data_IF_273630501757
#
_entry.id   IF_273630501757
#
_cell.length_a   1.000
_cell.length_b   1.000
_cell.length_c   1.000
_cell.angle_alpha   90.00
_cell.angle_beta   90.00
_cell.angle_gamma   90.00
#
_symmetry.space_group_name_H-M   'P 1'
#
loop_
_entity.id
_entity.type
_entity.pdbx_description
1 polymer ?
#
# COMPACT_ATOMS: atom_id res chain seq x y z
N UNK A 1 -3.11 7.63 17.32
CA UNK A 1 -3.38 6.07 16.97
C UNK A 1 -4.85 5.87 17.93
N UNK A 2 -5.93 5.26 17.77
CA UNK A 2 -7.36 4.99 18.23
C UNK A 2 -6.94 3.65 18.76
N UNK A 3 -7.58 3.21 19.90
CA UNK A 3 -7.53 1.69 20.55
C UNK A 3 -8.00 0.84 18.92
N UNK A 4 -9.03 1.41 18.76
CA UNK A 4 -9.72 -0.03 17.60
C UNK A 4 -8.84 -0.35 16.69
N UNK A 5 -7.77 0.72 16.49
CA UNK A 5 -6.92 0.64 14.90
C UNK A 5 -5.73 -0.64 15.97
N UNK A 6 -5.14 -0.15 17.08
CA UNK A 6 -4.32 -0.70 17.80
C UNK A 6 -4.46 -2.05 17.96
N UNK A 7 -6.06 -2.61 18.36
CA UNK A 7 -6.29 -3.76 18.34
C UNK A 7 -6.67 -5.03 17.22
N UNK A 8 -6.86 -3.97 15.65
CA UNK A 8 -6.71 -4.33 14.84
C UNK A 8 -5.36 -5.05 13.78
N UNK A 9 -5.03 -4.21 14.09
CA UNK A 9 -2.70 -4.55 14.02
C UNK A 9 -2.56 -5.71 14.39
N UNK A 10 -2.31 -5.64 15.99
CA UNK A 10 -2.24 -6.85 16.84
C UNK A 10 -3.09 -7.80 16.77
N UNK A 11 -4.35 -8.30 16.06
CA UNK A 11 -5.17 -9.29 15.12
C UNK A 11 -3.47 -9.72 13.97
N UNK A 12 -3.72 -8.59 13.10
CA UNK A 12 -3.03 -9.09 12.05
C UNK A 12 -1.60 -9.52 12.21
N UNK A 13 -1.11 -9.62 13.57
CA UNK A 13 0.16 -9.54 14.11
C UNK A 13 1.28 -8.66 13.06
N UNK A 14 0.58 -7.51 13.03
CA UNK A 14 1.44 -6.43 12.79
C UNK A 14 2.10 -5.34 14.37
N UNK A 15 3.13 -5.63 14.55
CA UNK A 15 3.55 -4.85 15.32
C UNK A 15 3.69 -3.45 15.57
N UNK A 16 4.35 -3.01 16.65
CA UNK A 16 4.33 -1.66 16.46
C UNK A 16 5.54 -0.91 15.55
N UNK A 17 6.48 -1.74 15.48
CA UNK A 17 7.34 -1.73 14.61
C UNK A 17 7.71 -1.52 13.34
N UNK A 18 6.82 -3.01 12.71
CA UNK A 18 6.20 -2.31 11.17
C UNK A 18 4.93 -1.79 10.92
N UNK A 19 4.55 -1.41 11.93
CA UNK A 19 3.43 -0.03 11.69
C UNK A 19 4.45 1.08 11.37
N UNK A 20 5.60 1.28 11.99
CA UNK A 20 6.57 2.52 11.91
C UNK A 20 6.78 2.45 10.51
N UNK A 21 7.66 0.95 10.52
CA UNK A 21 8.31 0.93 8.69
C UNK A 21 7.44 0.83 7.61
N UNK A 22 6.11 0.69 7.58
CA UNK A 22 5.13 0.88 6.90
C UNK A 22 4.66 2.43 6.81
N UNK A 23 4.43 2.97 7.77
CA UNK A 23 4.20 4.11 7.93
C UNK A 23 5.60 5.46 7.06
N UNK A 24 7.02 4.92 7.62
CA UNK A 24 8.00 5.78 6.88
C UNK A 24 7.91 5.29 5.37
N UNK A 25 7.70 4.45 4.57
CA UNK A 25 7.86 3.56 3.48
C UNK A 25 6.83 4.04 2.75
N UNK A 26 5.60 4.32 3.23
CA UNK A 26 4.58 5.22 2.33
C UNK A 26 4.70 6.62 2.08
N UNK A 27 5.38 7.08 3.50
CA UNK A 27 5.70 8.48 3.64
C UNK A 27 6.89 9.22 2.24
N UNK A 28 8.04 7.63 2.48
CA UNK A 28 9.08 7.95 1.03
C UNK A 28 8.30 7.57 -0.20
N UNK A 29 7.55 6.88 0.11
CA UNK A 29 6.81 6.15 -1.50
C UNK A 29 6.45 7.70 -2.40
N UNK A 30 5.39 8.16 -1.15
CA UNK A 30 4.78 9.81 -1.67
C UNK A 30 5.65 10.99 -2.43
N UNK A 31 6.77 11.13 -1.15
CA UNK A 31 7.50 12.01 -1.31
C UNK A 31 8.49 11.66 -2.92
N UNK A 32 8.60 10.35 -3.15
CA UNK A 32 9.45 9.65 -4.10
C UNK A 32 8.50 9.87 -5.36
N UNK A 33 7.11 10.11 -5.28
CA UNK A 33 6.21 10.44 -6.47
C UNK A 33 6.22 11.76 -6.74
N UNK A 34 6.50 12.25 -5.82
CA UNK A 34 6.45 14.07 -6.17
C UNK A 34 7.50 14.29 -6.92
N UNK A 35 8.90 13.70 -5.90
CA UNK A 35 10.01 14.00 -7.05
C UNK A 35 9.97 13.35 -8.11
N UNK A 36 9.33 12.16 -8.46
CA UNK A 36 9.47 11.66 -9.49
C UNK A 36 8.77 12.29 -10.79
N UNK A 37 8.32 13.85 -10.95
CA UNK A 37 7.54 14.60 -11.92
C UNK A 37 8.81 15.66 -12.28
N UNK A 38 9.72 15.83 -11.72
CA UNK A 38 11.39 16.41 -12.09
C UNK A 38 11.87 15.00 -12.60
N UNK A 39 12.01 13.95 -11.65
CA UNK A 39 13.06 13.04 -12.54
C UNK A 39 12.04 11.63 -12.46
N UNK A 40 11.84 11.69 -13.84
CA UNK A 40 11.19 9.77 -13.60
C UNK A 40 11.66 8.56 -13.67
N UNK A 41 13.10 8.57 -13.54
CA UNK A 41 13.70 7.55 -12.42
C UNK A 41 13.05 7.28 -11.28
N UNK A 42 13.02 8.01 -10.42
CA UNK A 42 12.98 8.16 -9.07
C UNK A 42 10.97 8.18 -8.83
N UNK A 43 10.69 8.17 -9.90
CA UNK A 43 9.29 8.54 -9.98
C UNK A 43 8.62 6.92 -9.55
N UNK A 44 9.48 6.37 -10.51
CA UNK A 44 9.16 4.89 -11.13
C UNK A 44 9.40 3.76 -9.88
N UNK A 45 10.69 4.49 -9.36
CA UNK A 45 11.45 3.88 -7.79
C UNK A 45 10.50 3.67 -7.17
N UNK A 46 9.98 4.96 -6.83
CA UNK A 46 8.76 5.06 -5.80
C UNK A 46 7.59 4.46 -5.62
N UNK A 47 7.16 4.58 -6.96
CA UNK A 47 5.66 3.36 -7.56
C UNK A 47 6.25 2.29 -7.27
N UNK A 48 6.89 1.55 -7.72
CA UNK A 48 7.46 0.01 -7.77
C UNK A 48 7.52 -0.41 -5.82
N UNK A 49 8.26 0.59 -5.13
CA UNK A 49 8.08 0.19 -3.67
C UNK A 49 6.69 0.41 -3.06
N UNK A 50 6.10 1.44 -3.53
CA UNK A 50 4.37 1.98 -2.91
C UNK A 50 3.60 0.03 -3.23
N UNK A 51 3.97 -0.31 -4.83
CA UNK A 51 3.27 -1.36 -4.92
C UNK A 51 3.72 -2.41 -4.35
N UNK A 52 4.96 -2.70 -3.83
CA UNK A 52 5.15 -4.16 -2.91
C UNK A 52 4.74 -3.91 -1.57
N UNK A 53 4.56 -2.38 -1.13
CA UNK A 53 3.85 -2.05 0.33
C UNK A 53 2.33 -2.81 0.19
N UNK A 54 1.18 -2.31 -1.06
CA UNK A 54 0.15 -2.52 -1.21
C UNK A 54 0.39 -3.94 -1.29
N UNK A 55 1.07 -4.60 -1.94
CA UNK A 55 0.60 -6.63 -2.46
C UNK A 55 1.18 -6.64 -0.73
N UNK A 56 2.08 -6.46 -0.03
CA UNK A 56 2.43 -6.87 1.38
C UNK A 56 1.07 -6.93 1.89
N UNK A 57 0.02 -5.44 2.02
CA UNK A 57 -1.10 -5.51 2.47
C UNK A 57 -2.01 -6.87 2.57
N UNK A 58 -2.32 -6.49 1.17
CA UNK A 58 -3.25 -7.93 0.46
C UNK A 58 -3.16 -9.03 0.74
N UNK A 59 -1.27 -9.50 0.98
CA UNK A 59 -1.08 -10.59 1.87
C UNK A 59 -1.46 -10.90 3.21
N UNK A 60 -1.69 -9.85 3.73
CA UNK A 60 -1.91 -9.93 5.44
C UNK A 60 -3.19 -10.20 5.47
N UNK A 61 -3.65 -9.29 4.99
CA UNK A 61 -5.49 -9.60 5.06
C UNK A 61 -6.20 -10.47 4.27
N UNK A 62 -5.51 -11.33 3.42
CA UNK A 62 -5.67 -12.80 3.19
C UNK A 62 -5.11 -13.54 3.83
N UNK A 63 -4.15 -13.66 4.58
CA UNK A 63 -3.78 -14.54 6.27
C UNK A 63 -5.14 -14.89 6.87
N UNK A 64 -5.06 -13.25 7.19
CA UNK A 64 -6.07 -12.99 8.07
C UNK A 64 -7.43 -13.23 7.97
N UNK A 65 -8.00 -13.59 6.51
CA UNK A 65 -9.45 -14.21 6.41
C UNK A 65 -9.89 -12.69 5.82
N UNK A 66 -10.10 -11.88 6.01
CA UNK A 66 -10.43 -10.27 6.16
C UNK A 66 -11.56 -10.53 4.91
N UNK A 67 -11.34 -10.80 3.42
CA UNK A 67 -12.04 -10.93 2.30
C UNK A 67 -12.95 -11.63 2.51
N UNK A 68 -13.28 -12.89 3.43
CA UNK A 68 -14.34 -13.75 3.33
C UNK A 68 -15.06 -12.80 4.39
N UNK A 69 -14.56 -11.74 5.34
CA UNK A 69 -15.81 -11.38 7.10
C UNK A 69 -16.41 -9.92 5.50
N UNK A 70 -17.41 -10.10 6.19
CA UNK A 70 -18.42 -8.72 5.10
C UNK A 70 -18.23 -7.72 6.20
N UNK A 71 -17.69 -7.47 7.34
CA UNK A 71 -17.62 -6.61 7.94
C UNK A 71 -16.01 -5.44 8.08
N UNK A 72 -15.30 -6.51 7.28
CA UNK A 72 -13.69 -5.93 7.38
C UNK A 72 -13.72 -6.23 5.67
N UNK A 73 -14.32 -6.72 5.12
CA UNK A 73 -13.84 -7.11 3.84
C UNK A 73 -13.85 -5.55 2.73
N UNK A 74 -14.46 -4.08 3.67
CA UNK A 74 -14.50 -3.09 2.30
C UNK A 74 -12.59 -2.62 3.26
N UNK A 75 -12.62 -2.95 4.35
CA UNK A 75 -11.18 -2.67 4.73
C UNK A 75 -10.08 -3.25 4.04
N UNK A 76 -10.20 -4.45 3.75
CA UNK A 76 -9.37 -5.09 2.96
C UNK A 76 -9.16 -5.09 1.61
N UNK A 77 -10.56 -4.99 0.92
CA UNK A 77 -10.46 -4.50 -1.02
C UNK A 77 -9.76 -3.37 -0.81
N UNK A 78 -9.71 -2.11 0.11
CA UNK A 78 -8.63 -0.89 -0.07
C UNK A 78 -7.24 -1.02 -0.80
N UNK A 79 -6.44 -1.98 -0.27
CA UNK A 79 -5.28 -1.99 -0.47
C UNK A 79 -5.13 -2.40 -1.70
N UNK A 80 -6.08 -3.45 -2.15
CA UNK A 80 -6.50 -4.16 -3.64
C UNK A 80 -6.42 -3.48 -4.73
N UNK A 81 -7.38 -2.27 -4.41
CA UNK A 81 -8.19 -1.02 -5.21
C UNK A 81 -6.71 -0.42 -5.04
N UNK A 82 -6.35 0.55 -4.64
CA UNK A 82 -5.38 1.16 -4.80
C UNK A 82 -3.82 0.44 -5.22
N UNK A 83 -4.04 -1.37 -5.48
CA UNK A 83 -2.61 -1.38 -6.17
C UNK A 83 -3.50 -1.86 -7.50
N UNK A 84 -4.36 -1.97 -7.83
CA UNK A 84 -4.78 -1.88 -9.48
C UNK A 84 -4.59 -0.06 -10.00
N UNK A 85 -5.33 0.54 -9.17
CA UNK A 85 -4.99 1.81 -9.78
C UNK A 85 -3.29 1.93 -9.69
N UNK A 86 -3.11 1.95 -8.66
CA UNK A 86 -1.05 2.27 -9.15
C UNK A 86 -0.47 1.31 -10.24
N UNK A 87 -0.75 0.16 -10.12
CA UNK A 87 -0.43 -0.48 -11.00
C UNK A 87 -0.59 0.02 -12.62
N UNK A 88 -1.53 0.50 -13.13
CA UNK A 88 -2.12 0.70 -14.45
C UNK A 88 -1.67 1.94 -14.86
N UNK A 89 -1.28 2.88 -14.27
CA UNK A 89 -0.51 4.37 -14.11
C UNK A 89 0.99 4.28 -14.83
N UNK A 90 1.72 3.15 -14.65
CA UNK A 90 3.18 3.32 -14.89
C UNK A 90 2.81 2.69 -16.51
N UNK A 91 1.84 2.00 -16.78
CA UNK A 91 1.92 1.42 -18.51
C UNK A 91 1.29 2.64 -19.30
N UNK A 92 0.01 3.24 -18.81
CA UNK A 92 -0.42 4.67 -19.56
C UNK A 92 0.77 5.56 -19.58
N UNK A 93 1.47 5.93 -19.03
CA UNK A 93 2.78 6.47 -19.50
C UNK A 93 3.63 6.05 -20.26
N UNK A 94 3.35 5.36 -20.48
CA UNK A 94 4.74 4.37 -21.56
C UNK A 94 3.50 4.19 -22.47
N UNK A 95 2.51 4.46 -22.96
CA UNK A 95 1.74 3.81 -23.98
C UNK A 95 1.31 5.48 -24.58
N UNK A 96 1.14 6.24 -23.89
CA UNK A 96 1.58 7.91 -24.25
C UNK A 96 2.49 8.16 -26.36
N UNK A 97 1.93 8.19 -26.93
CA UNK A 97 2.61 8.63 -28.42
C UNK A 97 3.24 9.83 -28.49
#
# INVERSE_FOLDING_TARGET
MSPRVATNLRRLGVGPALTRVIGISEIAGAVGLIAGIWMAPVGIAAAAGLICLLIGAVVYHGRAGDFSNRERRTEALAPGALLIVAGTIGPLLLSAP
#
